data_IF_020782535811
#
_entry.id   IF_020782535811
#
_cell.length_a   1.000
_cell.length_b   1.000
_cell.length_c   1.000
_cell.angle_alpha   90.00
_cell.angle_beta   90.00
_cell.angle_gamma   90.00
#
_symmetry.space_group_name_H-M   'P 1'
#
loop_
_entity.id
_entity.type
_entity.pdbx_description
1 polymer ?
#
# COMPACT_ATOMS: atom_id res chain seq x y z
N UNK A 1 24.73 42.03 69.45
CA UNK A 1 23.98 40.17 68.92
C UNK A 1 23.11 40.87 67.87
N UNK A 2 23.88 39.69 66.72
CA UNK A 2 23.18 40.28 65.92
C UNK A 2 22.28 38.72 65.00
N UNK A 3 20.83 38.66 65.16
CA UNK A 3 20.40 37.32 64.43
C UNK A 3 20.39 36.91 63.51
N UNK A 4 21.40 35.84 62.42
CA UNK A 4 20.82 35.78 61.35
C UNK A 4 19.94 34.88 60.98
N UNK A 5 19.45 34.94 60.69
CA UNK A 5 17.71 34.24 60.15
C UNK A 5 18.03 33.31 58.85
N UNK A 6 18.61 32.01 58.93
CA UNK A 6 18.95 31.38 58.19
C UNK A 6 17.27 30.92 57.61
N UNK A 7 16.81 31.52 56.29
CA UNK A 7 15.53 30.97 55.54
C UNK A 7 15.81 29.97 54.83
N UNK A 8 15.19 28.55 55.08
CA UNK A 8 16.14 27.42 54.49
C UNK A 8 14.60 27.17 53.31
N UNK A 9 15.43 27.33 51.92
CA UNK A 9 14.46 26.84 50.92
C UNK A 9 14.28 25.85 50.63
N UNK A 10 13.11 25.41 51.16
CA UNK A 10 13.24 23.46 50.36
C UNK A 10 12.35 24.15 49.22
N UNK A 11 13.80 23.09 48.10
CA UNK A 11 13.23 22.67 46.70
C UNK A 11 12.66 21.56 46.56
N UNK A 12 11.35 21.69 46.20
CA UNK A 12 10.46 20.07 46.03
C UNK A 12 10.99 19.98 44.47
N UNK A 13 11.42 18.78 44.77
CA UNK A 13 11.43 18.28 43.33
C UNK A 13 11.06 17.24 42.67
N UNK A 14 10.31 18.28 41.81
CA UNK A 14 8.51 17.64 41.40
C UNK A 14 9.53 16.51 39.93
N UNK A 15 9.74 15.42 40.70
CA UNK A 15 9.91 14.33 39.46
C UNK A 15 8.64 13.88 38.99
N UNK A 16 8.52 14.38 37.47
CA UNK A 16 7.60 14.13 36.52
C UNK A 16 8.24 12.47 36.46
N UNK A 17 7.34 11.86 36.29
CA UNK A 17 7.36 10.87 36.01
C UNK A 17 7.05 10.71 34.80
N UNK A 18 7.58 10.67 33.49
CA UNK A 18 6.77 10.83 32.22
C UNK A 18 6.92 9.43 32.27
N UNK A 19 5.03 9.12 32.08
CA UNK A 19 4.95 7.13 31.22
C UNK A 19 5.22 7.56 29.84
N UNK A 20 6.34 6.54 29.80
CA UNK A 20 6.68 6.73 28.35
C UNK A 20 5.09 6.19 27.60
N UNK A 21 4.44 7.18 26.65
CA UNK A 21 3.22 6.54 25.66
C UNK A 21 3.34 5.20 25.08
N UNK A 22 2.74 4.32 25.58
CA UNK A 22 3.34 2.75 25.18
C UNK A 22 2.75 3.27 23.63
N UNK A 23 3.29 2.90 22.56
CA UNK A 23 3.98 2.48 21.11
C UNK A 23 2.49 2.28 20.73
N UNK A 24 1.57 2.56 19.89
CA UNK A 24 0.45 1.88 19.28
C UNK A 24 0.36 0.77 18.49
N UNK A 25 -0.25 -0.17 18.54
CA UNK A 25 -0.58 -1.19 17.73
C UNK A 25 -0.22 -1.30 16.26
N UNK A 26 -0.49 -0.59 15.63
CA UNK A 26 0.23 0.19 14.52
C UNK A 26 1.20 0.34 13.70
N UNK A 27 1.69 0.55 14.51
CA UNK A 27 3.46 0.82 14.71
C UNK A 27 3.73 -0.52 15.40
N UNK A 28 3.59 -0.76 16.19
CA UNK A 28 4.24 -2.41 16.34
C UNK A 28 4.11 -3.32 15.43
N UNK A 29 3.04 -3.52 14.87
CA UNK A 29 2.29 -4.35 14.01
C UNK A 29 3.37 -4.49 12.82
N UNK A 30 3.16 -2.63 12.22
CA UNK A 30 4.49 -2.66 10.78
C UNK A 30 5.85 -2.85 11.28
N UNK A 31 5.77 -2.46 13.01
CA UNK A 31 7.55 -3.08 12.99
C UNK A 31 7.56 -4.51 12.95
N UNK A 32 7.07 -5.51 13.57
CA UNK A 32 7.24 -6.94 13.05
C UNK A 32 6.89 -7.29 11.58
N UNK A 33 6.33 -6.85 11.10
CA UNK A 33 6.17 -7.35 9.27
C UNK A 33 7.83 -6.66 8.70
N UNK A 34 8.08 -5.93 9.22
CA UNK A 34 9.07 -5.33 8.32
C UNK A 34 10.15 -5.84 8.86
N UNK A 35 10.50 -6.42 10.23
CA UNK A 35 11.24 -7.21 10.96
C UNK A 35 11.53 -8.69 10.27
N UNK A 36 10.47 -9.15 9.86
CA UNK A 36 9.95 -10.65 9.60
C UNK A 36 10.37 -10.37 7.88
N UNK A 37 9.86 -9.45 7.12
CA UNK A 37 10.31 -9.57 5.46
C UNK A 37 11.07 -8.73 5.35
N UNK A 38 12.26 -8.43 5.56
CA UNK A 38 13.27 -7.85 4.99
C UNK A 38 13.45 -7.32 3.95
N UNK A 39 13.65 -8.52 3.26
CA UNK A 39 13.80 -8.46 1.63
C UNK A 39 12.56 -8.68 0.78
N UNK A 40 12.02 -7.87 0.79
CA UNK A 40 10.64 -7.37 -0.52
C UNK A 40 9.98 -9.34 -0.25
N UNK A 41 9.53 -9.79 0.75
CA UNK A 41 8.77 -10.64 1.21
C UNK A 41 8.85 -12.36 0.37
N UNK A 42 10.07 -12.30 0.41
CA UNK A 42 10.97 -14.21 0.57
C UNK A 42 10.65 -14.62 1.59
N UNK A 43 9.93 -15.75 1.48
CA UNK A 43 9.74 -16.59 2.68
C UNK A 43 10.28 -18.31 2.76
N UNK A 44 11.05 -18.88 3.61
CA UNK A 44 11.48 -19.99 3.63
C UNK A 44 12.44 -20.63 2.63
N UNK A 45 13.57 -19.17 1.53
CA UNK A 45 14.10 -19.51 0.72
C UNK A 45 13.38 -19.48 -0.80
N UNK A 46 12.17 -19.19 -0.75
CA UNK A 46 11.67 -18.80 -1.87
C UNK A 46 11.86 -17.85 -2.79
N UNK A 47 12.19 -17.33 -3.41
CA UNK A 47 12.12 -15.67 -4.31
C UNK A 47 10.64 -15.57 -4.09
N UNK A 48 10.96 -13.97 -3.55
CA UNK A 48 10.26 -13.04 -3.71
C UNK A 48 9.02 -12.64 -4.66
N UNK A 49 7.85 -13.06 -5.20
CA UNK A 49 6.54 -12.91 -6.25
C UNK A 49 6.25 -11.48 -6.09
N UNK A 50 5.58 -11.13 -7.42
CA UNK A 50 4.53 -10.30 -7.41
C UNK A 50 3.08 -10.75 -6.84
N UNK A 51 2.96 -10.36 -5.86
CA UNK A 51 2.00 -10.98 -5.20
C UNK A 51 0.80 -10.20 -4.30
N UNK A 52 -0.39 -10.13 -4.35
CA UNK A 52 -1.06 -8.67 -3.46
C UNK A 52 -1.33 -8.97 -2.08
N UNK A 53 -1.11 -9.84 -1.12
CA UNK A 53 -1.15 -10.03 -0.17
C UNK A 53 0.33 -8.83 0.50
N UNK A 54 1.21 -8.82 0.00
CA UNK A 54 2.42 -7.83 0.35
C UNK A 54 1.82 -6.15 -0.39
N UNK A 55 0.96 -6.27 -1.01
CA UNK A 55 0.40 -4.84 -1.22
C UNK A 55 -0.98 -4.37 -0.14
N UNK A 56 -1.38 -5.49 0.25
CA UNK A 56 -2.34 -5.44 1.25
C UNK A 56 -1.76 -4.73 2.71
N UNK A 57 -0.02 -5.58 3.63
CA UNK A 57 1.02 -5.68 4.12
C UNK A 57 1.37 -3.75 4.22
N UNK A 58 1.81 -3.55 2.73
CA UNK A 58 2.21 -2.95 2.88
C UNK A 58 1.40 -1.01 2.62
N UNK A 59 0.02 -1.10 2.08
CA UNK A 59 -0.82 -0.77 2.50
C UNK A 59 -1.52 -0.18 4.06
N UNK A 60 -1.02 -1.38 4.80
CA UNK A 60 -1.16 -1.10 6.30
C UNK A 60 -0.25 0.07 6.59
N UNK A 61 1.20 -0.61 6.39
CA UNK A 61 2.31 0.29 6.82
C UNK A 61 2.37 1.94 5.95
N UNK A 62 1.73 1.75 5.10
CA UNK A 62 1.58 3.53 4.16
C UNK A 62 0.45 4.12 5.35
N UNK A 63 -0.89 3.15 5.75
CA UNK A 63 -1.33 4.18 6.71
C UNK A 63 -0.94 4.87 8.18
N UNK A 64 0.62 3.67 8.81
CA UNK A 64 1.33 3.92 9.49
C UNK A 64 1.84 5.54 9.48
N UNK A 65 2.92 5.09 8.08
CA UNK A 65 3.65 6.19 7.46
C UNK A 65 2.82 8.24 7.62
N UNK A 66 1.42 7.55 6.97
CA UNK A 66 0.46 8.82 6.85
C UNK A 66 0.27 9.34 8.53
N UNK A 67 0.27 8.91 8.97
CA UNK A 67 -0.39 8.55 10.31
C UNK A 67 0.75 10.20 11.26
N UNK A 68 2.17 8.77 11.13
CA UNK A 68 3.48 9.69 11.91
C UNK A 68 4.53 10.12 11.25
N UNK A 69 4.46 9.84 10.01
CA UNK A 69 5.60 10.75 9.17
C UNK A 69 6.57 10.38 9.41
N UNK A 70 7.27 9.20 10.06
CA UNK A 70 8.39 8.17 10.23
C UNK A 70 9.12 7.70 8.71
N UNK A 71 9.76 8.42 8.31
CA UNK A 71 10.42 8.33 7.31
C UNK A 71 10.83 6.48 6.82
N UNK A 72 11.06 5.81 7.87
CA UNK A 72 11.48 4.05 8.08
C UNK A 72 10.26 3.77 7.22
N UNK A 73 9.24 3.83 7.34
CA UNK A 73 7.89 3.30 6.82
C UNK A 73 7.78 3.50 5.12
N UNK A 74 8.00 4.69 5.23
CA UNK A 74 8.19 5.15 3.23
C UNK A 74 9.60 4.45 2.67
N UNK A 75 10.81 4.54 3.12
CA UNK A 75 11.97 3.67 2.79
C UNK A 75 12.22 2.42 2.64
N UNK A 76 10.93 1.77 3.32
CA UNK A 76 10.74 0.53 3.89
C UNK A 76 9.55 -0.14 2.51
N UNK A 77 8.28 0.16 2.21
CA UNK A 77 7.35 0.43 0.94
C UNK A 77 8.10 0.66 -0.20
N UNK A 78 9.21 1.75 -0.26
CA UNK A 78 10.42 2.14 -1.49
C UNK A 78 10.75 0.73 -1.64
N UNK A 79 11.77 0.53 -1.04
CA UNK A 79 12.78 -0.75 -1.04
C UNK A 79 12.19 -1.94 -1.27
N UNK A 80 11.14 -2.30 -0.54
CA UNK A 80 9.98 -3.17 -1.15
C UNK A 80 9.64 -3.50 -2.75
N UNK A 81 9.19 -2.09 -3.11
CA UNK A 81 8.39 -2.31 -4.35
C UNK A 81 9.68 -1.90 -5.86
N UNK A 82 10.71 -1.32 -5.61
CA UNK A 82 12.09 -1.08 -5.96
C UNK A 82 12.82 -2.41 -6.74
N UNK A 83 12.53 -3.52 -5.85
CA UNK A 83 12.79 -5.05 -6.18
C UNK A 83 11.76 -5.46 -7.23
N UNK A 84 10.99 -4.98 -7.58
CA UNK A 84 9.79 -5.21 -8.25
C UNK A 84 10.32 -4.11 -9.29
N UNK A 85 9.89 -2.85 -9.14
CA UNK A 85 9.57 -1.85 -10.57
C UNK A 85 11.30 -1.86 -11.13
N UNK A 86 11.31 -2.13 -12.02
CA UNK A 86 12.48 -1.02 -12.55
C UNK A 86 12.51 -0.35 -13.08
N UNK A 87 13.70 0.77 -13.83
CA UNK A 87 13.88 1.86 -14.17
C UNK A 87 13.42 2.18 -15.48
N UNK A 88 12.76 1.07 -16.48
CA UNK A 88 11.84 1.49 -17.63
C UNK A 88 9.95 1.08 -17.02
N UNK A 89 10.21 0.56 -15.92
CA UNK A 89 8.57 0.54 -15.65
C UNK A 89 8.01 -0.93 -15.87
N UNK A 90 9.11 -1.95 -16.26
CA UNK A 90 8.80 -3.18 -16.30
C UNK A 90 8.39 -3.50 -14.93
N UNK A 91 7.86 -4.60 -14.33
CA UNK A 91 7.43 -5.04 -12.92
C UNK A 91 8.24 -6.66 -13.21
N UNK A 92 9.05 -6.82 -12.31
CA UNK A 92 9.47 -8.28 -12.39
C UNK A 92 8.34 -8.98 -11.59
N UNK A 93 8.02 -10.51 -12.15
CA UNK A 93 7.11 -11.52 -12.17
C UNK A 93 5.61 -10.67 -12.39
N UNK A 94 5.16 -9.82 -13.21
CA UNK A 94 4.08 -9.38 -13.02
C UNK A 94 3.46 -9.85 -14.67
N UNK A 95 3.07 -10.31 -15.23
CA UNK A 95 2.23 -10.57 -16.62
C UNK A 95 1.18 -10.56 -17.38
N UNK A 96 1.10 -9.20 -17.99
CA UNK A 96 -0.23 -8.68 -18.76
C UNK A 96 -1.42 -9.32 -18.72
N UNK A 97 -0.21 -10.40 -19.57
CA UNK A 97 -1.73 -11.34 -20.66
C UNK A 97 -2.50 -12.51 -19.57
N UNK A 98 -1.86 -12.87 -18.47
CA UNK A 98 -2.63 -13.99 -17.59
C UNK A 98 -4.01 -12.86 -17.23
N UNK A 99 -4.14 -11.57 -17.55
CA UNK A 99 -5.37 -10.87 -17.05
C UNK A 99 -5.51 -11.11 -15.09
N UNK A 100 -4.37 -11.49 -14.43
CA UNK A 100 -5.56 -11.67 -13.46
C UNK A 100 -5.32 -10.45 -12.78
N UNK A 101 -6.45 -10.26 -12.13
CA UNK A 101 -6.90 -8.92 -11.12
C UNK A 101 -6.14 -8.84 -9.88
N UNK A 102 -5.47 -9.63 -9.56
CA UNK A 102 -4.82 -9.98 -7.92
C UNK A 102 -3.45 -8.99 -8.10
N UNK A 103 -3.15 -8.72 -9.29
CA UNK A 103 -1.98 -8.54 -9.59
C UNK A 103 -2.06 -6.92 -9.49
N UNK A 104 -3.16 -6.34 -9.90
CA UNK A 104 -3.46 -4.73 -10.01
C UNK A 104 -3.33 -4.34 -8.61
N UNK A 105 -3.85 -5.08 -7.05
CA UNK A 105 -3.47 -4.92 -6.01
C UNK A 105 -2.55 -4.20 -5.64
N UNK A 106 -1.39 -4.60 -5.83
CA UNK A 106 -0.04 -3.62 -5.49
C UNK A 106 0.25 -2.46 -6.19
N UNK A 107 -0.47 -2.17 -7.27
CA UNK A 107 -0.54 -0.91 -7.97
C UNK A 107 -1.27 0.17 -7.24
N UNK A 108 -1.69 0.34 -5.91
CA UNK A 108 -2.30 1.38 -4.82
C UNK A 108 -0.49 1.76 -4.06
N UNK A 109 -0.03 0.64 -4.13
CA UNK A 109 1.50 0.89 -3.20
C UNK A 109 2.39 1.68 -4.41
N UNK A 110 2.54 1.52 -5.64
CA UNK A 110 3.45 2.04 -6.35
C UNK A 110 2.97 3.57 -6.68
N UNK A 111 1.35 3.36 -6.62
CA UNK A 111 1.18 4.99 -7.38
C UNK A 111 0.82 5.82 -5.75
N UNK A 112 1.01 5.37 -4.74
CA UNK A 112 1.46 5.89 -3.12
C UNK A 112 2.98 6.24 -3.39
N UNK A 113 3.76 5.61 -4.08
CA UNK A 113 5.55 5.83 -4.57
C UNK A 113 5.10 7.04 -5.26
N UNK A 114 4.54 6.80 -6.42
CA UNK A 114 4.77 7.83 -7.08
C UNK A 114 4.20 9.07 -7.00
N UNK A 115 3.52 9.37 -6.33
CA UNK A 115 2.63 10.68 -5.61
C UNK A 115 3.36 11.43 -4.67
N UNK A 116 4.40 10.62 -3.75
CA UNK A 116 5.10 11.11 -3.01
C UNK A 116 6.79 11.18 -3.51
N UNK A 117 7.08 10.35 -4.54
CA UNK A 117 8.58 10.93 -4.92
C UNK A 117 8.44 11.11 -6.12
N UNK A 118 7.73 11.44 -7.63
CA UNK A 118 8.27 11.69 -8.37
C UNK A 118 8.68 10.52 -9.72
N UNK A 119 8.93 9.63 -8.86
CA UNK A 119 10.16 9.15 -10.23
C UNK A 119 9.04 8.43 -11.21
N UNK A 120 9.75 8.53 -12.52
CA UNK A 120 8.87 8.39 -13.41
C UNK A 120 8.81 6.81 -13.70
N UNK A 121 9.48 5.89 -12.86
CA UNK A 121 9.21 4.45 -13.13
C UNK A 121 8.01 3.95 -12.70
N UNK A 122 7.93 5.04 -11.32
CA UNK A 122 6.22 4.35 -11.25
C UNK A 122 4.87 4.58 -11.93
N UNK A 123 5.48 5.90 -12.36
CA UNK A 123 4.13 5.90 -13.16
C UNK A 123 4.15 4.98 -14.41
N UNK A 124 5.32 4.69 -15.38
CA UNK A 124 5.36 3.86 -15.82
C UNK A 124 4.63 2.61 -16.12
N UNK A 125 4.91 2.22 -14.43
CA UNK A 125 4.75 0.94 -13.71
C UNK A 125 2.94 0.55 -13.73
N UNK A 126 2.68 2.03 -13.29
CA UNK A 126 1.32 1.67 -13.09
C UNK A 126 0.55 2.20 -14.31
N UNK A 127 1.18 2.96 -15.36
CA UNK A 127 0.70 2.90 -16.73
C UNK A 127 0.12 1.96 -17.50
N UNK A 128 1.49 0.56 -17.05
CA UNK A 128 1.53 -0.80 -17.74
C UNK A 128 0.54 -2.01 -16.66
N UNK A 129 0.15 -1.40 -15.59
CA UNK A 129 -1.02 -2.33 -14.81
C UNK A 129 -2.19 -1.51 -15.51
N UNK A 130 -2.68 -0.55 -15.57
CA UNK A 130 -3.92 0.22 -16.00
C UNK A 130 -4.35 -0.53 -17.66
N UNK A 131 -3.31 -0.64 -18.61
CA UNK A 131 -3.45 -0.49 -19.59
C UNK A 131 -3.95 -2.35 -19.42
N UNK A 132 -3.47 -2.95 -18.92
CA UNK A 132 -4.71 -4.27 -18.57
C UNK A 132 -5.68 -4.22 -18.51
N UNK A 133 -6.62 -3.55 -17.66
CA UNK A 133 -7.77 -3.22 -17.05
C UNK A 133 -8.70 -2.75 -18.71
N UNK A 134 -7.59 -2.22 -19.95
CA UNK A 134 -8.33 -1.74 -20.85
C UNK A 134 -8.66 -3.24 -21.61
N UNK A 135 -7.97 -3.81 -21.87
CA UNK A 135 -8.27 -5.08 -21.98
C UNK A 135 -8.79 -6.59 -21.36
N UNK A 136 -8.98 -6.20 -20.24
CA UNK A 136 -9.12 -7.23 -19.01
C UNK A 136 -10.25 -8.02 -19.80
N UNK A 137 -10.43 -9.23 -19.80
CA UNK A 137 -11.73 -10.12 -19.84
C UNK A 137 -12.74 -9.92 -19.22
N UNK A 138 -13.66 -9.91 -19.39
CA UNK A 138 -15.51 -9.51 -18.73
C UNK A 138 -16.43 -10.21 -19.27
N UNK A 139 -17.24 -10.67 -18.47
CA UNK A 139 -18.66 -11.42 -18.39
C UNK A 139 -19.57 -10.53 -19.72
N UNK A 140 -20.48 -11.45 -20.05
CA UNK A 140 -21.65 -10.67 -20.68
C UNK A 140 -21.75 -9.19 -20.60
N UNK A 141 -22.23 -8.91 -18.93
CA UNK A 141 -23.09 -8.37 -18.57
C UNK A 141 -21.66 -7.55 -18.37
N UNK A 142 -20.41 -7.05 -18.13
CA UNK A 142 -19.43 -5.98 -18.15
C UNK A 142 -18.67 -6.68 -17.01
N UNK A 143 -18.86 -7.38 -16.23
CA UNK A 143 -17.40 -7.37 -14.85
C UNK A 143 -16.73 -8.50 -15.35
N UNK A 144 -15.41 -7.42 -14.79
CA UNK A 144 -14.08 -8.10 -14.72
C UNK A 144 -14.02 -9.86 -14.69
N UNK A 145 -13.68 -10.96 -15.63
CA UNK A 145 -13.03 -11.80 -14.81
C UNK A 145 -12.00 -11.81 -13.67
N UNK A 146 -12.21 -12.78 -13.17
CA UNK A 146 -10.94 -12.87 -11.83
C UNK A 146 -9.81 -13.31 -12.69
N UNK A 147 -9.67 -13.85 -13.40
CA UNK A 147 -8.13 -14.22 -13.94
C UNK A 147 -8.65 -15.07 -15.32
N UNK A 148 -8.08 -14.61 -15.68
CA UNK A 148 -7.99 -15.62 -17.58
C UNK A 148 -8.53 -16.85 -17.21
N UNK A 149 -7.71 -17.41 -16.71
CA UNK A 149 -7.90 -19.02 -16.44
C UNK A 149 -9.28 -19.21 -15.63
N UNK A 150 -10.04 -18.37 -15.00
CA UNK A 150 -11.21 -18.37 -14.80
C UNK A 150 -12.04 -17.51 -15.58
N UNK A 151 -12.37 -18.27 -16.41
CA UNK A 151 -13.28 -17.57 -17.55
C UNK A 151 -14.47 -17.52 -17.16
N UNK A 152 -15.29 -15.97 -17.06
CA UNK A 152 -17.32 -15.56 -16.83
C UNK A 152 -16.84 -15.70 -15.25
N UNK A 153 -15.86 -15.84 -14.68
CA UNK A 153 -15.94 -15.97 -12.99
C UNK A 153 -15.45 -14.76 -12.70
N UNK A 154 -16.42 -13.72 -11.26
CA UNK A 154 -16.37 -13.04 -10.93
C UNK A 154 -16.28 -13.06 -9.47
N UNK A 155 -14.86 -12.81 -8.51
CA UNK A 155 -14.97 -13.37 -7.17
C UNK A 155 -15.10 -11.99 -6.78
N UNK A 156 -15.37 -11.80 -5.06
CA UNK A 156 -15.28 -10.67 -4.51
C UNK A 156 -13.85 -10.12 -3.84
N UNK A 157 -13.16 -10.80 -4.06
CA UNK A 157 -11.53 -10.45 -3.87
C UNK A 157 -11.13 -9.64 -5.08
N UNK A 158 -11.89 -9.51 -6.05
CA UNK A 158 -11.33 -8.71 -7.35
C UNK A 158 -11.77 -7.58 -7.06
N UNK A 159 -12.95 -7.22 -6.76
CA UNK A 159 -13.50 -5.96 -6.31
C UNK A 159 -12.11 -4.88 -5.84
N UNK A 160 -11.89 -5.92 -4.03
CA UNK A 160 -11.27 -5.24 -3.63
C UNK A 160 -9.53 -4.98 -4.80
N UNK A 161 -9.21 -6.01 -5.33
CA UNK A 161 -8.09 -6.06 -6.07
C UNK A 161 -7.72 -5.02 -6.90
N UNK A 162 -9.12 -4.75 -7.93
CA UNK A 162 -8.54 -3.95 -8.99
C UNK A 162 -9.72 -2.81 -8.72
N UNK A 163 -10.29 -2.39 -8.48
CA UNK A 163 -11.27 -1.30 -8.29
C UNK A 163 -10.68 -0.29 -7.47
N UNK A 164 -10.18 -0.23 -6.59
CA UNK A 164 -8.96 0.36 -5.42
C UNK A 164 -8.15 0.95 -6.78
N UNK A 165 -7.79 0.39 -7.23
CA UNK A 165 -6.44 0.70 -8.31
C UNK A 165 -7.24 1.32 -9.40
N UNK A 166 -7.78 1.01 -9.89
CA UNK A 166 -8.59 1.59 -10.95
C UNK A 166 -9.18 3.22 -10.97
N UNK A 167 -10.15 3.07 -9.45
CA UNK A 167 -10.74 4.60 -8.44
C UNK A 167 -9.37 5.58 -8.69
N UNK A 168 -8.12 5.45 -8.27
CA UNK A 168 -7.07 5.65 -7.66
C UNK A 168 -6.49 6.43 -9.11
N UNK A 169 -6.38 6.04 -10.11
CA UNK A 169 -5.18 5.90 -11.40
C UNK A 169 -6.42 7.05 -11.94
N UNK A 170 -8.01 6.82 -11.95
CA UNK A 170 -9.03 7.81 -12.67
C UNK A 170 -8.39 8.86 -12.48
N UNK A 171 -8.50 8.88 -11.19
CA UNK A 171 -8.69 10.28 -10.30
C UNK A 171 -6.81 10.86 -10.43
N UNK A 172 -6.07 10.30 -10.61
CA UNK A 172 -4.76 10.85 -10.99
C UNK A 172 -4.64 11.33 -12.41
N UNK A 173 -5.55 10.77 -13.03
CA UNK A 173 -4.97 11.25 -14.82
C UNK A 173 -7.02 11.68 -15.08
N UNK A 174 -7.71 12.41 -13.79
CA UNK A 174 -8.63 12.94 -14.51
C UNK A 174 -9.62 12.17 -15.20
N UNK A 175 -9.60 10.80 -15.53
CA UNK A 175 -10.53 10.38 -15.75
C UNK A 175 -11.80 9.96 -15.43
N UNK A 176 -12.90 11.17 -15.04
CA UNK A 176 -14.17 10.89 -14.73
C UNK A 176 -15.06 9.75 -15.22
N UNK A 177 -15.25 9.26 -16.42
CA UNK A 177 -15.79 8.53 -16.96
C UNK A 177 -15.37 6.82 -16.25
N UNK A 178 -14.56 6.59 -15.91
CA UNK A 178 -13.78 5.35 -15.04
C UNK A 178 -14.43 5.13 -13.96
N UNK A 179 -14.82 5.91 -13.36
CA UNK A 179 -15.77 5.62 -12.43
C UNK A 179 -17.48 5.14 -12.34
N UNK A 180 -17.96 5.71 -13.68
CA UNK A 180 -19.32 4.18 -14.12
C UNK A 180 -18.83 3.06 -14.15
N UNK A 181 -17.79 2.70 -15.06
CA UNK A 181 -17.32 1.70 -14.93
C UNK A 181 -17.20 0.73 -13.54
N UNK A 182 -16.11 1.68 -12.85
CA UNK A 182 -16.21 1.20 -11.24
C UNK A 182 -16.87 0.79 -10.49
N UNK A 183 -18.17 1.66 -10.45
CA UNK A 183 -19.87 1.78 -9.73
C UNK A 183 -20.29 0.19 -10.56
N UNK A 184 -20.34 -0.03 -11.71
CA UNK A 184 -20.90 -1.34 -12.29
C UNK A 184 -20.29 -2.45 -12.14
N UNK A 185 -19.13 -2.80 -11.94
CA UNK A 185 -18.35 -3.57 -11.41
C UNK A 185 -18.74 -3.85 -9.83
N UNK A 186 -19.38 -2.69 -8.88
CA UNK A 186 -19.83 -3.08 -7.06
C UNK A 186 -21.37 -3.38 -7.37
N UNK A 187 -22.10 -3.04 -8.67
CA UNK A 187 -23.20 -3.35 -8.86
C UNK A 187 -23.97 -4.22 -9.23
N UNK A 188 -22.89 -5.02 -10.29
CA UNK A 188 -22.84 -6.42 -11.11
C UNK A 188 -23.04 -7.75 -9.94
N UNK A 189 -21.71 -7.69 -9.28
CA UNK A 189 -21.79 -8.53 -7.88
C UNK A 189 -22.43 -8.52 -6.88
N UNK A 190 -23.17 -7.93 -6.45
CA UNK A 190 -24.48 -7.94 -5.78
C UNK A 190 -25.65 -8.95 -5.85
N UNK A 191 -25.95 -9.00 -7.77
CA UNK A 191 -26.88 -9.05 -7.80
C UNK A 191 -26.61 -10.91 -8.18
#
# INVERSE_FOLDING_TARGET
MKKILFTLTTVLALTQIASAQQTPYSQQMAQTAMNLWKDSFSMNGNPARWSYDQGVILKGIEGVWKLYNDPKYFNYIQQSMDHYVQEDGKIKDYKRDEFNIDHLNNGKVVMFLYNYSWKPKYKKAIDLMRSQLAEHPRTTEGSFWHKKIYPSQVWLDGLYMGQPFYAEYAKLNHDDTAFNDIARQFILIER
#
